data_IF_173819747714
#
_entry.id   IF_173819747714
#
_cell.length_a   1.000
_cell.length_b   1.000
_cell.length_c   1.000
_cell.angle_alpha   90.00
_cell.angle_beta   90.00
_cell.angle_gamma   90.00
#
_symmetry.space_group_name_H-M   'P 1'
#
loop_
_entity.id
_entity.type
_entity.pdbx_description
1 polymer ?
#
# COMPACT_ATOMS: atom_id res chain seq x y z
N UNK A 1 -5.47 -7.12 -12.85
CA UNK A 1 -5.61 -7.72 -11.55
C UNK A 1 -5.25 -5.98 -10.45
N UNK A 2 -6.08 -5.29 -11.84
CA UNK A 2 -5.94 -3.94 -10.97
C UNK A 2 -7.16 -3.81 -9.47
N UNK A 3 -8.28 -4.32 -9.63
CA UNK A 3 -9.28 -4.79 -8.83
C UNK A 3 -8.01 -5.37 -7.22
N UNK A 4 -7.20 -5.94 -7.44
CA UNK A 4 -6.96 -6.95 -6.65
C UNK A 4 -5.55 -6.40 -6.24
N UNK A 5 -5.11 -5.25 -6.61
CA UNK A 5 -4.14 -4.10 -5.84
C UNK A 5 -4.60 -3.22 -5.32
N UNK A 6 -6.09 -2.28 -5.52
CA UNK A 6 -7.10 -1.83 -5.04
C UNK A 6 -6.98 -2.09 -3.21
N UNK A 7 -7.09 -3.88 -3.83
CA UNK A 7 -7.75 -4.37 -2.17
C UNK A 7 -6.29 -4.13 -1.35
N UNK A 8 -5.27 -4.41 -1.91
CA UNK A 8 -4.14 -3.94 -1.14
C UNK A 8 -3.97 -2.56 -0.81
N UNK A 9 -4.19 -1.54 -1.63
CA UNK A 9 -3.48 -0.31 -1.13
C UNK A 9 -4.81 0.37 -0.07
N UNK A 10 -6.03 -0.19 -0.14
CA UNK A 10 -7.05 -0.26 1.14
C UNK A 10 -6.29 -0.62 1.96
N UNK A 11 -5.74 -1.88 2.60
CA UNK A 11 -4.54 -2.64 3.72
C UNK A 11 -3.96 -2.07 4.19
N UNK A 12 -3.58 -0.69 3.94
CA UNK A 12 -2.75 0.40 4.79
C UNK A 12 -3.65 0.48 5.82
N UNK A 13 -5.02 1.03 6.12
CA UNK A 13 -5.80 1.29 6.72
C UNK A 13 -6.06 0.17 7.96
N UNK A 14 -5.76 -0.98 7.57
CA UNK A 14 -5.91 -2.34 8.45
C UNK A 14 -5.18 -2.61 9.69
N UNK A 15 -5.20 -3.83 10.47
CA UNK A 15 -4.06 -4.20 11.27
C UNK A 15 -2.92 -4.33 11.01
N UNK A 16 -1.79 -4.02 11.96
CA UNK A 16 -0.14 -3.72 11.69
C UNK A 16 0.22 -5.02 11.02
N UNK A 17 0.16 -5.64 11.05
CA UNK A 17 0.18 -6.65 10.35
C UNK A 17 0.24 -6.66 8.46
N UNK A 18 -1.38 -6.45 8.58
CA UNK A 18 -1.78 -5.96 7.46
C UNK A 18 -1.27 -5.00 6.48
N UNK A 19 -0.69 -3.49 7.73
CA UNK A 19 0.39 -2.73 7.24
C UNK A 19 1.27 -2.80 6.50
N UNK A 20 2.27 -3.59 7.22
CA UNK A 20 3.25 -4.20 7.14
C UNK A 20 3.30 -5.30 5.57
N UNK A 21 2.52 -5.96 5.22
CA UNK A 21 2.18 -6.69 4.66
C UNK A 21 1.63 -5.77 2.75
N UNK A 22 1.01 -4.88 3.23
CA UNK A 22 0.51 -3.88 2.69
C UNK A 22 1.94 -3.05 1.93
N UNK A 23 2.65 -2.44 2.70
CA UNK A 23 3.87 -1.95 2.27
C UNK A 23 4.73 -2.54 1.51
N UNK A 24 5.00 -4.12 1.49
CA UNK A 24 5.74 -4.70 0.65
C UNK A 24 5.13 -4.97 -0.53
N UNK A 25 3.96 -5.20 -0.62
CA UNK A 25 3.18 -5.32 -2.09
C UNK A 25 2.91 -4.06 -2.91
N UNK A 26 2.33 -2.70 -2.40
CA UNK A 26 2.36 -1.65 -3.01
C UNK A 26 3.54 -1.39 -3.82
N UNK A 27 4.94 -1.61 -3.03
CA UNK A 27 6.29 -1.26 -3.48
C UNK A 27 6.48 -2.13 -4.50
N UNK A 28 6.12 -3.19 -4.48
CA UNK A 28 6.55 -4.95 -5.02
C UNK A 28 5.69 -4.83 -6.79
N UNK A 29 4.57 -4.05 -6.66
CA UNK A 29 3.84 -4.33 -8.22
C UNK A 29 3.67 -2.53 -8.43
N UNK A 30 3.82 -1.99 -7.95
CA UNK A 30 3.98 -0.25 -8.34
C UNK A 30 3.87 -0.30 -9.77
N UNK A 31 5.02 -0.33 -10.20
CA UNK A 31 5.27 -0.50 -11.98
C UNK A 31 4.30 -0.89 -13.06
N UNK A 32 3.37 -2.07 -12.59
CA UNK A 32 2.53 -2.52 -13.28
C UNK A 32 1.24 -2.19 -12.93
N UNK A 33 1.28 -1.01 -12.18
CA UNK A 33 0.12 -0.27 -12.37
C UNK A 33 -0.26 1.28 -12.44
N UNK A 34 0.63 1.52 -13.42
CA UNK A 34 0.75 3.42 -13.70
C UNK A 34 -0.83 4.26 -13.53
N UNK A 35 -1.68 3.64 -13.50
CA UNK A 35 -3.01 4.28 -13.81
C UNK A 35 -3.05 4.24 -12.27
N UNK A 36 -2.85 3.52 -11.36
CA UNK A 36 -2.70 3.86 -9.81
C UNK A 36 -1.92 4.65 -8.95
N UNK A 37 -0.61 4.90 -9.86
CA UNK A 37 0.19 5.52 -9.49
C UNK A 37 0.13 6.19 -8.16
N UNK A 38 -0.72 7.41 -8.29
CA UNK A 38 -1.02 8.36 -7.22
C UNK A 38 -1.18 7.96 -6.08
N UNK A 39 -2.87 7.09 -6.34
CA UNK A 39 -3.00 6.54 -5.05
C UNK A 39 -1.90 5.75 -4.60
N UNK A 40 -1.42 4.42 -5.21
CA UNK A 40 -0.27 4.14 -4.73
C UNK A 40 1.04 4.78 -3.64
N UNK A 41 1.21 6.33 -4.29
CA UNK A 41 2.27 6.60 -3.52
C UNK A 41 1.22 7.39 -2.46
N UNK A 42 0.30 7.69 -2.29
CA UNK A 42 -0.41 8.38 -1.61
C UNK A 42 -0.68 7.47 -0.37
N UNK A 43 -1.03 6.21 -0.52
CA UNK A 43 -1.42 4.92 0.45
C UNK A 43 0.04 4.48 1.04
N UNK A 44 1.24 4.63 0.36
CA UNK A 44 2.60 4.27 0.91
C UNK A 44 2.88 5.63 1.67
N UNK A 45 2.76 6.61 1.75
CA UNK A 45 2.81 7.74 2.44
C UNK A 45 2.58 7.74 3.92
N UNK A 46 1.15 7.51 3.88
CA UNK A 46 0.10 6.85 5.07
C UNK A 46 0.90 5.63 5.81
N UNK A 47 1.89 5.07 5.34
CA UNK A 47 2.50 4.26 5.87
C UNK A 47 3.82 4.39 6.81
N UNK A 48 4.54 5.32 6.13
CA UNK A 48 5.72 6.29 6.34
C UNK A 48 5.48 7.22 7.51
N UNK A 49 3.93 7.70 7.70
CA UNK A 49 3.57 8.48 8.24
C UNK A 49 2.91 8.01 10.29
N UNK A 50 2.88 6.22 9.60
CA UNK A 50 2.48 5.31 10.70
C UNK A 50 3.51 5.56 11.97
N UNK A 51 2.89 5.73 13.40
CA UNK A 51 3.66 5.94 14.18
C UNK A 51 4.51 4.44 14.95
N UNK A 52 3.97 3.73 14.55
CA UNK A 52 3.83 2.11 14.95
C UNK A 52 5.58 1.86 13.93
N UNK A 53 6.58 2.16 15.06
CA UNK A 53 8.17 2.39 14.61
C UNK A 53 8.63 1.02 15.68
N UNK A 54 8.47 0.02 14.73
CA UNK A 54 8.85 -1.81 15.30
C UNK A 54 9.72 -1.98 14.61
#
# INVERSE_FOLDING_TARGET
HEKEYLEILKAVKGTPKEKRLASQFIARFFKHFPKLADKAIDAHLDLCEDEDIA
#
